data_IF_918282659378
#
_entry.id   IF_918282659378
#
_cell.length_a   1.000
_cell.length_b   1.000
_cell.length_c   1.000
_cell.angle_alpha   90.00
_cell.angle_beta   90.00
_cell.angle_gamma   90.00
#
_symmetry.space_group_name_H-M   'P 1'
#
loop_
_entity.id
_entity.type
_entity.pdbx_description
1 polymer ?
#
# COMPACT_ATOMS: atom_id res chain seq x y z
N UNK A 1 7.72 -6.73 7.64
CA UNK A 1 8.40 -7.55 6.94
C UNK A 1 9.92 -7.72 7.86
N UNK A 2 10.50 -9.13 8.09
CA UNK A 2 11.42 -9.02 8.50
C UNK A 2 13.01 -9.14 7.80
N UNK A 3 13.98 -8.06 8.10
CA UNK A 3 15.22 -7.90 7.27
C UNK A 3 15.53 -8.75 6.64
N UNK A 4 15.67 -9.89 7.32
CA UNK A 4 15.97 -10.82 6.50
C UNK A 4 15.18 -11.70 5.20
N UNK A 5 14.07 -10.99 5.25
CA UNK A 5 13.42 -11.47 3.77
C UNK A 5 13.15 -10.59 2.84
N UNK A 6 13.93 -9.08 3.09
CA UNK A 6 13.73 -8.14 2.09
C UNK A 6 14.12 -8.38 0.79
N UNK A 7 14.19 -8.04 -0.26
CA UNK A 7 14.22 -8.17 -2.11
C UNK A 7 13.80 -9.40 -2.29
N UNK A 8 12.68 -10.22 -1.57
CA UNK A 8 12.02 -11.21 -2.95
C UNK A 8 10.77 -11.17 -3.19
N UNK A 9 10.44 -9.87 -2.97
CA UNK A 9 9.21 -9.04 -3.49
C UNK A 9 7.65 -9.72 -2.57
N UNK A 10 8.29 -10.19 -1.52
CA UNK A 10 6.35 -11.14 -0.71
C UNK A 10 5.60 -9.84 -0.41
N UNK A 11 6.36 -8.49 0.11
CA UNK A 11 5.12 -7.54 0.23
C UNK A 11 4.11 -6.96 -0.71
N UNK A 12 5.16 -7.52 -2.31
CA UNK A 12 4.01 -7.11 -3.55
C UNK A 12 3.10 -8.10 -3.78
N UNK A 13 3.92 -9.28 -3.48
CA UNK A 13 2.98 -10.97 -3.76
C UNK A 13 1.59 -11.05 -2.64
N UNK A 14 1.88 -10.60 -1.48
CA UNK A 14 0.70 -10.58 0.02
C UNK A 14 -0.63 -9.42 -0.68
N UNK A 15 0.23 -7.92 -0.97
CA UNK A 15 -1.19 -7.18 -1.46
C UNK A 15 -1.88 -7.86 -2.52
N UNK A 16 -0.73 -8.24 -3.63
CA UNK A 16 -1.88 -8.47 -4.55
C UNK A 16 -2.94 -9.56 -4.50
N UNK A 17 -2.50 -10.47 -3.37
CA UNK A 17 -3.58 -11.55 -3.24
C UNK A 17 -4.77 -11.10 -2.07
N UNK A 18 -4.10 -9.87 -1.12
CA UNK A 18 -5.45 -9.02 -0.58
C UNK A 18 -6.27 -8.29 -1.55
N UNK A 19 -5.44 -7.97 -2.25
CA UNK A 19 -6.09 -7.23 -3.61
C UNK A 19 -7.37 -8.57 -4.63
N UNK A 20 -6.65 -9.36 -4.60
CA UNK A 20 -7.58 -10.57 -5.06
C UNK A 20 -9.03 -10.62 -4.48
N UNK A 21 -8.65 -11.18 -2.66
CA UNK A 21 -9.43 -11.58 -2.00
C UNK A 21 -10.45 -10.36 -1.84
N UNK A 22 -9.98 -9.21 -1.82
CA UNK A 22 -11.03 -8.27 -1.41
C UNK A 22 -11.82 -7.99 -2.65
N UNK A 23 -11.33 -7.89 -3.70
CA UNK A 23 -12.03 -8.37 -5.36
C UNK A 23 -13.54 -9.26 -5.02
N UNK A 24 -13.09 -10.48 -4.39
CA UNK A 24 -13.78 -11.56 -4.83
C UNK A 24 -14.99 -11.38 -3.56
N UNK A 25 -14.50 -10.97 -2.29
CA UNK A 25 -15.08 -10.54 -1.36
C UNK A 25 -16.33 -9.19 -1.41
N UNK A 26 -15.79 -8.39 -2.42
CA UNK A 26 -16.64 -6.84 -2.24
C UNK A 26 -16.72 -7.19 -4.05
N UNK A 27 -17.25 -7.36 -4.78
CA UNK A 27 -17.39 -6.70 -6.18
C UNK A 27 -17.95 -5.36 -6.26
N UNK A 28 -18.42 -4.97 -5.79
CA UNK A 28 -19.60 -3.59 -5.57
C UNK A 28 -18.20 -2.50 -5.16
N UNK A 29 -16.86 -2.67 -4.58
CA UNK A 29 -15.66 -2.05 -4.36
C UNK A 29 -15.14 -1.29 -5.58
N UNK A 30 -15.59 -0.24 -5.60
CA UNK A 30 -14.63 0.93 -7.01
C UNK A 30 -13.26 0.95 -6.98
N UNK A 31 -12.64 0.82 -5.33
CA UNK A 31 -11.29 0.44 -5.08
C UNK A 31 -11.05 0.39 -4.26
N UNK A 32 -9.41 0.46 -3.91
CA UNK A 32 -9.05 -0.09 -2.69
C UNK A 32 -8.14 1.43 -2.46
N UNK A 33 -7.90 2.07 -1.37
CA UNK A 33 -6.75 3.08 -1.16
C UNK A 33 -5.99 2.63 -0.08
N UNK A 34 -4.90 3.11 -0.48
CA UNK A 34 -3.56 2.95 0.88
C UNK A 34 -2.62 4.51 0.59
N UNK A 35 -2.71 4.63 2.60
CA UNK A 35 -1.33 5.94 2.78
C UNK A 35 -0.25 5.38 2.83
N UNK A 36 0.73 6.08 2.60
CA UNK A 36 2.11 5.96 2.68
C UNK A 36 2.79 6.70 2.97
N UNK A 37 3.76 6.97 3.55
CA UNK A 37 4.41 7.86 4.03
C UNK A 37 5.68 8.58 2.41
N UNK A 38 5.72 9.14 2.44
CA UNK A 38 6.38 10.16 1.17
C UNK A 38 7.85 9.71 1.41
N UNK A 39 8.27 9.87 2.64
CA UNK A 39 9.85 8.99 2.76
C UNK A 39 10.03 7.66 2.68
N UNK A 40 8.80 7.09 2.65
CA UNK A 40 8.95 5.52 2.41
C UNK A 40 8.70 5.21 0.80
N UNK A 41 9.74 5.69 0.10
CA UNK A 41 10.01 5.24 -1.62
C UNK A 41 9.31 3.72 -1.87
N UNK A 42 10.08 2.53 -1.10
CA UNK A 42 9.96 1.28 -1.29
C UNK A 42 8.26 0.57 -1.18
N UNK A 43 7.69 1.15 -0.28
CA UNK A 43 6.39 0.69 -0.25
C UNK A 43 5.04 1.27 -1.54
N UNK A 44 6.01 2.87 -1.73
CA UNK A 44 5.17 3.49 -3.04
C UNK A 44 5.58 2.68 -4.09
N UNK A 45 6.60 1.87 -4.09
CA UNK A 45 7.17 1.66 -5.53
C UNK A 45 6.14 0.05 -6.09
N UNK A 46 6.23 -0.39 -4.58
CA UNK A 46 5.16 -1.60 -4.63
C UNK A 46 3.57 -1.32 -5.06
N UNK A 47 3.06 -0.15 -4.16
CA UNK A 47 1.92 0.44 -4.33
C UNK A 47 1.44 0.89 -6.41
N UNK A 48 2.58 1.75 -6.96
CA UNK A 48 2.82 1.77 -8.21
C UNK A 48 2.98 0.60 -9.31
N UNK A 49 3.15 -0.27 -8.37
CA UNK A 49 3.46 -1.51 -9.31
C UNK A 49 2.43 -2.55 -9.23
N UNK A 50 1.58 -2.42 -8.38
CA UNK A 50 -0.42 -2.51 -8.65
C UNK A 50 -1.43 -2.16 -9.05
N UNK A 51 -0.92 -0.96 -9.80
CA UNK A 51 -1.74 0.26 -10.30
C UNK A 51 -2.16 1.26 -9.24
N UNK A 52 -1.74 1.80 -7.83
CA UNK A 52 -2.68 2.81 -7.32
C UNK A 52 -2.05 3.95 -7.88
N UNK A 53 -2.54 4.82 -7.82
CA UNK A 53 -2.75 6.26 -7.91
C UNK A 53 -2.83 6.83 -7.24
N UNK A 54 -1.85 8.71 -6.70
CA UNK A 54 -1.94 8.99 -6.16
C UNK A 54 -3.03 10.23 -6.12
N UNK A 55 -3.94 10.15 -4.54
CA UNK A 55 -5.13 10.48 -4.56
C UNK A 55 -5.27 11.96 -3.74
N UNK A 56 -4.46 11.59 -2.70
CA UNK A 56 -4.29 12.79 -1.62
C UNK A 56 -2.78 13.19 -1.09
N UNK A 57 -2.60 14.11 -0.57
CA UNK A 57 -1.26 14.08 0.14
C UNK A 57 -2.12 14.69 1.85
N UNK A 58 -1.36 14.09 2.65
CA UNK A 58 -1.50 14.51 4.16
C UNK A 58 -0.05 14.80 5.05
N UNK A 59 -0.59 15.97 5.90
CA UNK A 59 0.24 16.56 6.81
C UNK A 59 -0.18 16.07 8.13
N UNK A 60 0.61 15.48 9.21
CA UNK A 60 -0.07 15.14 10.60
C UNK A 60 1.18 15.95 11.27
N UNK A 61 0.54 16.29 12.19
CA UNK A 61 0.88 17.90 13.18
C UNK A 61 0.65 16.94 14.55
N UNK A 62 1.60 17.23 15.02
CA UNK A 62 1.59 16.89 16.98
C UNK A 62 2.02 18.01 17.29
N UNK A 63 0.70 18.29 18.54
CA UNK A 63 1.16 18.98 19.62
C UNK A 63 1.58 18.46 20.87
N UNK A 64 2.85 19.29 21.44
CA UNK A 64 3.09 18.81 22.90
C UNK A 64 2.21 20.03 23.58
N UNK A 65 1.08 19.50 24.25
CA UNK A 65 0.77 20.20 25.08
C UNK A 65 0.29 19.61 26.87
#
# INVERSE_FOLDING_TARGET
>A
MLPEHRGHGLVRWMKAEAVRQARERYPYLDGLLTDTADSNRHMRGVNDALGHLPTRKMLTLQLDL
#
